data_IF_716448661407
#
_entry.id   IF_716448661407
#
_cell.length_a   1.000
_cell.length_b   1.000
_cell.length_c   1.000
_cell.angle_alpha   90.00
_cell.angle_beta   90.00
_cell.angle_gamma   90.00
#
_symmetry.space_group_name_H-M   'P 1'
#
loop_
_entity.id
_entity.type
_entity.pdbx_description
1 polymer ?
#
# COMPACT_ATOMS: atom_id res chain seq x y z
N UNK A 1 24.35 1.27 17.86
CA UNK A 1 24.41 0.26 16.76
C UNK A 1 22.93 -0.06 16.15
N UNK A 2 22.56 -0.36 14.70
CA UNK A 2 21.35 -0.71 13.92
C UNK A 2 21.05 -1.84 14.26
N UNK A 3 20.20 -2.52 15.03
CA UNK A 3 19.14 -4.02 14.74
C UNK A 3 18.11 -4.09 13.45
N UNK A 4 18.68 -5.22 13.37
CA UNK A 4 17.91 -5.69 12.14
C UNK A 4 16.00 -5.44 13.09
N UNK A 5 15.11 -5.26 12.55
CA UNK A 5 14.37 -4.77 12.44
C UNK A 5 13.44 -6.68 12.76
N UNK A 6 13.63 -7.83 12.22
CA UNK A 6 13.12 -8.43 12.11
C UNK A 6 13.53 -9.17 13.58
N UNK A 7 15.04 -9.00 13.94
CA UNK A 7 15.35 -9.14 15.39
C UNK A 7 14.59 -8.67 16.48
N UNK A 8 14.02 -7.31 16.64
CA UNK A 8 13.65 -6.46 17.29
C UNK A 8 11.96 -7.16 17.34
N UNK A 9 11.53 -7.40 16.64
CA UNK A 9 9.99 -7.99 16.21
C UNK A 9 10.39 -9.67 16.98
N UNK A 10 10.84 -10.52 16.54
CA UNK A 10 11.06 -11.78 17.24
C UNK A 10 10.95 -11.73 18.83
N UNK A 11 12.22 -10.29 19.41
CA UNK A 11 12.13 -10.25 20.79
C UNK A 11 10.82 -9.96 21.18
N UNK A 12 10.49 -8.66 20.73
CA UNK A 12 8.58 -8.20 21.25
C UNK A 12 7.51 -9.39 20.94
N UNK A 13 7.71 -9.88 20.01
CA UNK A 13 6.84 -11.39 19.60
C UNK A 13 7.02 -12.72 20.37
N UNK A 14 8.07 -12.85 21.10
CA UNK A 14 8.93 -13.92 21.27
C UNK A 14 7.18 -15.13 22.14
N UNK A 15 7.30 -14.39 23.25
CA UNK A 15 5.70 -15.05 23.72
C UNK A 15 4.56 -15.36 22.88
N UNK A 16 4.36 -14.83 21.69
CA UNK A 16 3.88 -14.91 20.92
C UNK A 16 3.73 -16.09 20.23
N UNK A 17 4.86 -16.14 19.93
CA UNK A 17 5.60 -17.06 18.66
C UNK A 17 6.15 -17.97 19.59
N UNK A 18 6.32 -18.16 20.75
CA UNK A 18 7.20 -19.39 21.38
C UNK A 18 5.51 -20.15 22.20
N UNK A 19 5.20 -19.79 22.80
CA UNK A 19 3.74 -20.39 23.30
C UNK A 19 3.44 -21.76 22.03
N UNK A 20 3.77 -22.64 22.68
CA UNK A 20 3.14 -24.27 22.43
C UNK A 20 3.08 -24.54 23.29
N UNK A 21 1.69 -25.54 23.28
CA UNK A 21 0.65 -24.77 22.57
C UNK A 21 0.66 -23.57 22.84
N UNK A 22 0.07 -22.60 21.93
CA UNK A 22 -0.68 -21.40 22.20
C UNK A 22 -2.20 -21.85 22.48
N UNK A 23 -2.72 -21.21 23.82
CA UNK A 23 -4.51 -21.65 23.75
C UNK A 23 -4.98 -20.82 22.51
N UNK A 24 -4.74 -20.62 21.28
CA UNK A 24 -6.00 -20.18 20.40
C UNK A 24 -5.88 -20.68 19.19
N UNK A 25 -4.79 -21.73 19.17
CA UNK A 25 -4.40 -22.49 18.11
C UNK A 25 -4.11 -21.66 16.77
N UNK A 26 -4.19 -20.49 16.93
CA UNK A 26 -3.80 -19.52 15.59
C UNK A 26 -2.20 -19.43 15.50
N UNK A 27 -1.79 -19.74 14.01
CA UNK A 27 -0.40 -19.95 13.92
C UNK A 27 -0.16 -18.36 13.12
N UNK A 28 1.12 -18.23 13.46
CA UNK A 28 1.50 -16.82 12.41
C UNK A 28 1.73 -17.08 11.34
N UNK A 29 1.09 -17.03 10.17
CA UNK A 29 1.43 -17.24 8.63
C UNK A 29 2.79 -16.34 8.52
N UNK A 30 2.39 -14.93 8.58
CA UNK A 30 3.24 -13.94 7.70
C UNK A 30 3.49 -12.31 8.75
N UNK A 31 4.16 -11.53 8.62
CA UNK A 31 4.81 -10.56 9.38
C UNK A 31 5.25 -9.54 8.10
N UNK A 32 5.03 -8.68 8.13
CA UNK A 32 5.52 -7.32 7.77
C UNK A 32 5.82 -5.82 8.53
N UNK A 33 7.25 -5.50 8.33
CA UNK A 33 7.69 -4.30 8.77
C UNK A 33 7.87 -3.35 7.57
N UNK A 34 7.49 -3.14 6.70
CA UNK A 34 7.97 -1.77 5.31
C UNK A 34 6.56 -0.73 6.41
N UNK A 35 5.31 -0.80 6.50
CA UNK A 35 5.06 0.39 7.05
C UNK A 35 4.22 0.18 8.61
N UNK A 36 5.25 -0.14 9.78
CA UNK A 36 4.33 -0.26 10.93
C UNK A 36 4.42 -1.90 10.97
N UNK A 37 4.12 -2.72 11.95
CA UNK A 37 4.08 -4.01 12.66
C UNK A 37 2.67 -4.42 12.04
N UNK A 38 2.72 -5.34 11.06
CA UNK A 38 2.19 -6.48 10.65
C UNK A 38 1.38 -7.71 10.81
N UNK A 39 0.59 -8.57 11.56
CA UNK A 39 0.73 -9.96 11.28
C UNK A 39 -0.47 -10.34 10.80
N UNK A 40 -0.07 -11.32 10.37
CA UNK A 40 -0.91 -12.23 9.62
C UNK A 40 -1.21 -13.74 9.91
N UNK A 41 -2.18 -14.21 10.74
CA UNK A 41 -2.52 -15.58 11.39
C UNK A 41 -3.49 -16.17 10.85
N UNK A 42 -2.91 -17.35 10.90
CA UNK A 42 -4.08 -18.24 10.18
C UNK A 42 -4.80 -19.19 11.66
N UNK A 43 -5.99 -20.08 11.59
CA UNK A 43 -6.52 -21.00 11.85
C UNK A 43 -7.60 -21.56 10.91
N UNK A 44 -7.72 -22.87 10.44
CA UNK A 44 -8.09 -23.58 9.77
C UNK A 44 -9.25 -23.00 8.72
N UNK A 45 -8.13 -22.07 7.59
CA UNK A 45 -8.46 -21.36 6.64
C UNK A 45 -9.55 -20.03 6.77
N UNK A 46 -9.12 -19.70 7.81
CA UNK A 46 -9.75 -18.57 8.48
C UNK A 46 -8.30 -17.78 8.81
N UNK A 47 -8.74 -16.17 8.52
CA UNK A 47 -7.48 -15.24 8.84
C UNK A 47 -7.91 -13.76 9.68
N UNK A 48 -6.99 -13.53 10.54
CA UNK A 48 -6.88 -12.17 11.28
C UNK A 48 -5.66 -11.44 10.81
N UNK A 49 -5.59 -10.64 10.68
CA UNK A 49 -4.86 -9.01 10.18
C UNK A 49 -4.46 -8.44 11.11
N UNK A 50 -3.68 -8.36 12.17
CA UNK A 50 -3.50 -7.41 13.19
C UNK A 50 -2.17 -6.50 12.62
N UNK A 51 -2.61 -5.20 13.05
CA UNK A 51 -1.90 -4.25 12.56
C UNK A 51 -1.42 -3.12 13.61
N UNK A 52 -0.11 -2.83 14.08
CA UNK A 52 0.00 -1.73 15.00
C UNK A 52 1.07 -0.39 14.28
N UNK A 53 0.26 0.58 14.62
CA UNK A 53 0.64 2.14 14.05
C UNK A 53 1.23 2.84 15.54
N UNK A 54 1.88 3.50 15.22
CA UNK A 54 2.27 5.45 16.02
C UNK A 54 0.53 5.45 16.40
N UNK A 55 0.78 5.96 17.97
CA UNK A 55 -0.71 6.65 17.92
C UNK A 55 -1.41 7.63 17.60
N UNK A 56 -2.68 7.57 16.97
CA UNK A 56 -3.14 8.27 16.31
C UNK A 56 -5.32 8.43 17.45
N UNK A 57 -5.13 9.20 18.12
CA UNK A 57 -6.16 9.28 19.36
C UNK A 57 -7.42 9.94 17.54
N UNK A 58 -7.72 10.21 16.28
CA UNK A 58 -7.80 10.92 15.44
C UNK A 58 -8.69 9.30 14.81
N UNK A 59 -8.00 8.26 14.53
CA UNK A 59 -8.64 7.43 13.35
C UNK A 59 -9.45 5.74 14.68
N UNK A 60 -9.45 5.13 14.28
CA UNK A 60 -10.63 4.63 14.50
C UNK A 60 -10.02 3.44 15.12
N UNK A 61 -9.55 2.55 16.13
CA UNK A 61 -8.91 1.19 16.55
C UNK A 61 -9.78 0.87 17.68
N UNK A 62 -9.09 -0.73 17.00
CA UNK A 62 -9.65 -1.78 18.70
C UNK A 62 -9.16 -1.14 19.85
N UNK A 63 -7.92 -0.99 20.00
CA UNK A 63 -7.39 -0.71 21.43
C UNK A 63 -6.35 0.73 20.95
N UNK A 64 -6.37 1.63 22.05
CA UNK A 64 -5.19 2.22 22.40
C UNK A 64 -4.43 1.42 23.04
N UNK A 65 -2.76 1.84 23.11
CA UNK A 65 -1.58 1.54 24.18
C UNK A 65 -1.34 2.63 24.34
N UNK A 66 -0.37 2.81 25.42
CA UNK A 66 0.19 4.04 25.79
C UNK A 66 0.68 4.49 24.17
N UNK A 67 1.15 4.21 23.30
CA UNK A 67 2.27 4.22 22.79
C UNK A 67 1.54 3.72 20.99
N UNK A 68 0.42 3.21 21.29
CA UNK A 68 0.14 2.41 19.69
C UNK A 68 -1.69 2.80 19.41
N UNK A 69 -1.90 2.92 17.97
CA UNK A 69 -2.79 2.42 18.06
C UNK A 69 -2.97 0.81 17.30
N UNK A 70 -3.59 -0.07 17.86
CA UNK A 70 -3.93 -1.59 17.30
C UNK A 70 -5.10 -1.63 16.15
N UNK A 71 -5.23 -2.32 15.41
CA UNK A 71 -6.27 -2.36 14.23
C UNK A 71 -6.31 -4.02 13.87
N UNK A 72 -7.35 -4.67 14.26
CA UNK A 72 -7.55 -6.01 14.23
C UNK A 72 -8.95 -6.26 12.97
N UNK A 73 -8.63 -6.85 11.79
CA UNK A 73 -9.34 -6.96 10.44
C UNK A 73 -8.98 -8.10 10.09
N UNK A 74 -10.09 -8.99 9.17
CA UNK A 74 -9.99 -9.98 8.21
C UNK A 74 -9.32 -9.65 7.04
N UNK A 75 -8.53 -10.55 6.60
CA UNK A 75 -8.08 -9.61 5.07
C UNK A 75 -9.21 -10.13 3.74
N UNK A 76 -9.28 -9.13 3.30
CA UNK A 76 -10.13 -9.29 1.83
C UNK A 76 -11.31 -9.01 1.89
N UNK A 77 -11.75 -7.87 2.28
CA UNK A 77 -13.20 -7.63 1.97
C UNK A 77 -14.10 -8.13 2.55
N UNK A 78 -14.00 -9.04 3.93
CA UNK A 78 -15.14 -9.48 4.88
C UNK A 78 -14.98 -8.60 6.05
N UNK A 79 -16.10 -7.55 5.80
CA UNK A 79 -16.37 -6.58 6.82
C UNK A 79 -16.90 -7.16 7.89
N UNK A 80 -17.45 -8.88 8.19
CA UNK A 80 -18.07 -8.92 9.33
C UNK A 80 -16.81 -8.67 10.66
N UNK A 81 -17.63 -8.64 11.41
CA UNK A 81 -17.15 -9.00 12.92
C UNK A 81 -16.32 -9.74 13.14
N UNK A 82 -14.87 -9.66 14.04
CA UNK A 82 -14.57 -11.02 14.50
C UNK A 82 -15.26 -11.39 15.29
N UNK A 83 -15.27 -13.33 15.81
CA UNK A 83 -15.95 -13.79 16.19
C UNK A 83 -15.30 -13.82 17.73
N UNK A 84 -15.92 -14.73 18.49
CA UNK A 84 -15.36 -14.37 19.90
C UNK A 84 -13.68 -15.05 19.69
N UNK A 85 -13.31 -16.23 19.27
CA UNK A 85 -11.91 -16.93 19.10
C UNK A 85 -10.68 -15.54 18.66
N UNK A 86 -11.50 -14.82 17.58
CA UNK A 86 -10.62 -13.75 16.40
C UNK A 86 -10.07 -12.83 17.89
N UNK A 87 -11.46 -12.19 18.78
CA UNK A 87 -10.97 -11.47 19.17
C UNK A 87 -10.43 -11.53 20.82
N UNK A 88 -10.51 -12.94 21.46
CA UNK A 88 -9.55 -13.44 22.06
C UNK A 88 -7.75 -13.17 21.93
N UNK A 89 -7.77 -13.59 20.64
CA UNK A 89 -5.92 -13.48 20.23
C UNK A 89 -5.95 -12.16 19.80
N UNK A 90 -6.71 -10.84 19.57
CA UNK A 90 -6.47 -9.63 19.40
C UNK A 90 -6.17 -9.21 20.55
N UNK A 91 -6.96 -9.38 21.79
CA UNK A 91 -6.85 -9.35 23.53
C UNK A 91 -5.54 -9.66 24.08
N UNK A 92 -5.64 -10.96 23.61
CA UNK A 92 -3.91 -11.25 24.01
C UNK A 92 -2.55 -10.38 23.38
N UNK A 93 -2.69 -10.09 22.16
CA UNK A 93 -1.57 -9.24 21.38
C UNK A 93 -1.86 -8.52 21.99
N UNK A 94 -3.15 -7.25 22.73
CA UNK A 94 -3.16 -6.01 22.98
C UNK A 94 -2.48 -6.12 24.19
N UNK A 95 -2.66 -6.86 24.94
CA UNK A 95 -1.78 -7.17 26.85
C UNK A 95 -0.24 -7.54 26.31
N UNK A 96 0.24 -8.10 25.80
CA UNK A 96 1.81 -8.39 25.45
C UNK A 96 2.30 -6.84 24.44
N UNK A 97 1.34 -5.89 23.64
CA UNK A 97 2.40 -4.93 23.83
C UNK A 97 2.27 -3.84 24.67
N UNK A 98 1.05 -3.98 25.64
CA UNK A 98 1.10 -3.07 26.26
C UNK A 98 2.15 -3.55 27.65
N UNK A 99 2.61 -4.65 27.95
CA UNK A 99 3.26 -5.24 29.01
C UNK A 99 4.95 -4.98 28.19
N UNK A 100 4.84 -4.64 26.80
CA UNK A 100 6.87 -4.61 26.29
C UNK A 100 6.38 -3.48 25.65
N UNK A 101 5.69 -2.29 25.39
CA UNK A 101 5.98 -0.98 24.58
C UNK A 101 6.77 -0.16 25.07
N UNK A 102 7.12 -0.30 26.32
CA UNK A 102 8.16 0.75 26.70
C UNK A 102 9.46 0.41 26.26
N UNK A 103 9.54 -1.00 25.89
CA UNK A 103 10.71 -1.27 25.48
C UNK A 103 11.25 -0.72 23.64
N UNK A 104 9.95 -0.35 23.29
CA UNK A 104 9.96 0.36 22.15
C UNK A 104 10.54 1.46 21.88
N UNK A 105 11.20 2.00 21.11
CA UNK A 105 12.47 3.15 20.73
C UNK A 105 10.63 4.40 20.17
N UNK A 106 11.63 5.52 21.17
CA UNK A 106 9.76 7.00 20.87
C UNK A 106 10.79 7.51 20.16
N UNK A 107 9.18 7.78 19.30
CA UNK A 107 8.93 8.60 17.88
C UNK A 107 8.96 10.02 17.86
N UNK A 108 10.52 10.68 17.22
CA UNK A 108 10.59 11.95 17.74
C UNK A 108 10.01 12.87 16.31
N UNK A 109 9.20 13.05 15.99
CA UNK A 109 9.23 13.71 14.50
C UNK A 109 10.67 14.19 13.84
N UNK A 110 10.63 14.18 12.79
CA UNK A 110 12.40 14.98 12.75
C UNK A 110 11.99 16.17 12.48
N UNK A 111 13.31 16.73 12.72
CA UNK A 111 13.73 18.16 12.22
C UNK A 111 14.03 18.06 10.76
N UNK A 112 13.72 19.53 10.65
CA UNK A 112 13.73 20.21 9.12
C UNK A 112 15.09 19.39 8.07
N UNK A 113 15.12 18.22 7.87
CA UNK A 113 16.58 17.50 7.07
C UNK A 113 16.37 17.90 5.56
N UNK A 114 17.51 19.05 4.63
CA UNK A 114 17.26 18.94 2.98
C UNK A 114 17.81 17.67 2.09
N UNK A 115 18.47 16.65 3.12
CA UNK A 115 19.38 16.14 2.52
C UNK A 115 18.11 14.62 2.16
N UNK A 116 18.16 14.09 1.30
CA UNK A 116 17.73 12.58 0.72
C UNK A 116 18.67 11.75 0.90
N UNK A 117 17.77 10.07 1.60
CA UNK A 117 18.73 9.66 2.03
C UNK A 117 18.41 8.17 1.27
N UNK A 118 19.06 7.88 0.28
CA UNK A 118 19.30 5.93 0.44
C UNK A 118 19.74 5.11 0.40
N UNK A 119 19.23 4.13 0.79
CA UNK A 119 20.15 2.71 1.45
C UNK A 119 19.69 1.43 0.64
N UNK A 120 20.61 0.85 0.33
CA UNK A 120 20.75 -0.28 -0.05
C UNK A 120 20.59 -1.47 0.93
N UNK A 121 19.57 -2.16 1.00
CA UNK A 121 19.49 -3.22 2.00
C UNK A 121 19.10 -4.80 1.24
N UNK A 122 19.80 -5.70 2.31
CA UNK A 122 19.38 -7.13 1.99
C UNK A 122 18.17 -7.98 2.52
N UNK A 123 17.29 -8.27 2.48
CA UNK A 123 15.65 -9.00 2.90
C UNK A 123 16.03 -10.20 2.56
N UNK A 124 15.88 -11.23 3.93
CA UNK A 124 15.46 -12.63 4.18
C UNK A 124 14.18 -12.75 3.15
N UNK A 125 13.17 -12.10 3.33
CA UNK A 125 11.93 -12.26 2.84
C UNK A 125 11.30 -11.06 2.19
N UNK A 126 10.74 -11.27 0.68
CA UNK A 126 9.68 -9.75 -0.12
C UNK A 126 8.35 -10.59 0.21
N UNK A 127 7.90 -11.69 -0.32
CA UNK A 127 6.44 -12.48 -0.82
C UNK A 127 5.54 -12.57 0.68
N UNK A 128 4.83 -11.59 0.88
CA UNK A 128 4.15 -11.59 2.23
C UNK A 128 2.98 -12.56 1.50
N UNK A 129 2.45 -13.45 2.40
CA UNK A 129 0.98 -13.80 1.74
C UNK A 129 -0.08 -13.15 2.40
N UNK A 130 -0.99 -12.65 1.83
CA UNK A 130 -2.32 -11.93 2.28
C UNK A 130 -3.80 -12.91 2.36
N UNK A 131 -3.06 -14.19 2.13
CA UNK A 131 -4.37 -15.16 2.01
C UNK A 131 -3.85 -16.75 0.66
N UNK A 132 -5.05 -17.54 0.99
CA UNK A 132 -4.51 -18.49 -0.37
C UNK A 132 -4.72 -17.86 -1.92
N UNK A 133 -3.81 -18.04 -2.37
CA UNK A 133 -3.48 -17.79 -3.79
C UNK A 133 -3.39 -15.97 -3.66
N UNK A 134 -3.20 -15.10 -2.51
CA UNK A 134 -3.30 -13.80 -2.75
C UNK A 134 -1.96 -13.49 -2.04
N UNK A 135 -0.93 -12.36 -2.42
CA UNK A 135 0.25 -11.81 -1.96
C UNK A 135 0.37 -10.63 -2.57
N UNK A 136 1.38 -10.02 -1.47
CA UNK A 136 2.15 -8.72 -1.71
C UNK A 136 3.66 -8.31 -2.07
N UNK A 137 4.26 -7.60 -2.72
CA UNK A 137 5.32 -7.58 -2.28
C UNK A 137 5.77 -5.97 -2.93
N UNK A 138 6.30 -5.18 -2.01
CA UNK A 138 7.12 -3.91 -1.69
C UNK A 138 8.72 -4.21 -2.29
N UNK A 139 9.58 -3.85 -3.81
CA UNK A 139 10.65 -3.50 -3.85
C UNK A 139 11.54 -3.14 -3.07
N UNK A 140 10.82 -1.87 -2.65
CA UNK A 140 11.25 -0.91 -1.83
C UNK A 140 10.70 -0.21 -0.29
N UNK A 141 11.23 0.51 0.40
CA UNK A 141 10.76 0.70 2.15
C UNK A 141 11.15 2.56 2.33
N UNK A 142 9.85 3.05 2.30
CA UNK A 142 9.69 4.37 2.19
C UNK A 142 9.64 4.87 -0.01
N UNK A 143 9.25 6.22 0.04
CA UNK A 143 8.89 6.50 -1.03
C UNK A 143 8.98 8.01 -1.37
N UNK A 144 9.84 8.63 -2.01
CA UNK A 144 10.57 9.64 -3.18
C UNK A 144 9.02 10.33 -3.63
N UNK A 145 7.86 9.92 -3.77
CA UNK A 145 7.10 10.68 -4.12
C UNK A 145 6.61 11.71 -3.09
N UNK A 146 6.61 11.22 -2.14
CA UNK A 146 6.71 12.34 -0.55
C UNK A 146 4.95 12.55 -0.91
N UNK A 147 3.95 11.74 -1.23
CA UNK A 147 2.80 12.22 -0.85
C UNK A 147 2.49 12.75 0.73
N UNK A 148 1.98 14.48 1.20
CA UNK A 148 1.79 14.54 2.63
C UNK A 148 1.05 14.36 3.14
N UNK A 149 -0.11 13.59 2.39
CA UNK A 149 -0.89 12.84 2.97
C UNK A 149 -1.37 11.55 3.14
N UNK A 150 0.04 10.82 2.74
CA UNK A 150 0.39 9.58 2.79
C UNK A 150 0.31 8.81 4.25
N UNK A 151 -0.97 8.06 4.57
CA UNK A 151 -0.78 7.27 5.95
C UNK A 151 0.51 6.56 5.78
N UNK A 152 0.89 6.10 4.94
CA UNK A 152 2.46 5.17 5.01
C UNK A 152 3.60 5.64 5.65
N UNK A 153 3.62 7.30 5.54
CA UNK A 153 4.89 8.12 6.59
C UNK A 153 4.70 7.62 7.91
N UNK A 154 3.83 7.66 8.90
CA UNK A 154 3.94 7.96 10.13
C UNK A 154 4.77 6.28 10.52
N UNK A 155 3.83 5.41 9.45
CA UNK A 155 4.31 4.03 9.94
C UNK A 155 5.63 3.67 9.23
N UNK A 156 6.00 3.72 8.61
CA UNK A 156 7.51 3.85 8.38
C UNK A 156 8.15 3.98 8.60
N UNK A 157 7.95 5.80 9.49
CA UNK A 157 9.24 6.24 10.64
C UNK A 157 9.35 5.38 11.73
N UNK A 158 7.94 4.90 11.73
CA UNK A 158 8.13 3.54 13.41
C UNK A 158 8.83 2.66 13.12
N UNK A 159 8.99 1.76 11.66
CA UNK A 159 9.53 0.58 11.04
C UNK A 159 11.23 1.32 11.51
N UNK A 160 11.64 2.68 11.12
CA UNK A 160 13.05 3.11 10.85
C UNK A 160 13.49 3.03 12.20
N UNK A 161 12.45 3.69 13.01
CA UNK A 161 13.17 3.59 14.25
C UNK A 161 13.25 2.48 14.98
N UNK A 162 13.02 1.46 14.89
CA UNK A 162 13.21 -0.41 15.03
C UNK A 162 14.37 -0.41 15.11
N UNK A 163 14.81 -0.06 13.66
CA UNK A 163 16.67 -0.06 13.12
C UNK A 163 17.57 0.87 14.17
N UNK A 164 16.76 2.00 14.70
CA UNK A 164 17.69 2.91 15.84
C UNK A 164 18.27 3.90 14.50
N UNK A 165 17.10 4.20 13.16
CA UNK A 165 17.66 5.02 12.46
C UNK A 165 16.99 6.50 12.55
N UNK A 166 17.96 7.42 11.81
CA UNK A 166 17.75 8.65 12.48
C UNK A 166 16.38 9.18 11.59
N UNK A 167 15.52 10.13 12.42
CA UNK A 167 14.33 10.38 11.57
C UNK A 167 14.67 11.12 10.66
N UNK A 168 13.67 11.08 9.47
CA UNK A 168 13.73 12.28 8.32
C UNK A 168 12.55 12.19 7.90
N UNK A 169 12.36 13.36 6.99
CA UNK A 169 10.95 13.66 6.61
C UNK A 169 10.48 13.10 5.64
N UNK A 170 9.23 12.64 6.03
CA UNK A 170 8.72 11.66 4.57
C UNK A 170 8.99 12.36 2.96
N UNK A 171 9.29 11.59 2.07
CA UNK A 171 9.89 11.55 0.52
C UNK A 171 11.27 12.34 0.70
N UNK A 172 12.29 11.86 2.24
CA UNK A 172 13.95 12.21 1.96
C UNK A 172 14.05 10.68 1.84
N UNK A 173 13.80 9.77 1.85
CA UNK A 173 14.35 8.67 2.13
C UNK A 173 13.60 7.21 1.42
N UNK A 174 14.45 6.46 1.22
CA UNK A 174 14.31 4.81 0.61
C UNK A 174 14.95 4.08 1.07
N UNK A 175 14.68 2.86 1.69
CA UNK A 175 15.33 1.42 1.81
C UNK A 175 15.29 1.20 0.24
N UNK A 176 16.31 0.45 -0.16
CA UNK A 176 15.80 -0.43 -1.70
C UNK A 176 16.87 -1.61 -1.58
N UNK A 177 15.35 -2.71 -1.35
CA UNK A 177 15.99 -4.11 -1.23
C UNK A 177 16.95 -5.03 -2.64
N UNK A 178 17.88 -4.55 -2.47
CA UNK A 178 18.89 -5.19 -3.65
C UNK A 178 18.91 -6.68 -3.66
N UNK A 179 18.18 -7.49 -3.47
CA UNK A 179 18.34 -9.00 -3.03
C UNK A 179 16.70 -9.61 -3.51
N UNK A 180 15.89 -8.49 -3.29
CA UNK A 180 14.57 -8.91 -3.49
C UNK A 180 14.58 -9.50 -4.91
N UNK A 181 14.43 -9.29 -5.98
CA UNK A 181 14.82 -10.18 -7.31
C UNK A 181 14.75 -11.79 -6.75
N UNK A 182 15.96 -11.77 -5.98
CA UNK A 182 16.72 -13.38 -5.80
C UNK A 182 15.78 -13.85 -4.74
N UNK A 183 15.42 -13.50 -3.79
CA UNK A 183 14.97 -13.98 -2.62
C UNK A 183 13.22 -14.35 -3.11
N UNK A 184 13.05 -13.00 -3.84
CA UNK A 184 11.71 -13.65 -4.72
C UNK A 184 11.31 -14.68 -5.50
N UNK A 185 11.88 -15.13 -6.35
CA UNK A 185 12.64 -16.27 -7.23
C UNK A 185 11.88 -18.06 -5.87
N UNK A 186 13.07 -17.46 -5.47
CA UNK A 186 13.28 -18.93 -3.69
C UNK A 186 11.56 -19.02 -3.30
N UNK A 187 11.18 -17.90 -3.31
CA UNK A 187 9.83 -17.56 -2.70
C UNK A 187 8.89 -18.42 -3.54
N UNK A 188 8.91 -17.67 -4.57
CA UNK A 188 7.69 -17.84 -5.36
C UNK A 188 7.97 -19.54 -6.00
N UNK A 189 8.94 -20.49 -5.46
CA UNK A 189 8.94 -21.77 -6.11
C UNK A 189 8.68 -22.54 -5.24
N UNK A 190 8.43 -22.18 -4.02
CA UNK A 190 7.64 -23.06 -2.79
C UNK A 190 6.26 -22.16 -2.74
N UNK A 191 5.67 -21.66 -2.89
CA UNK A 191 4.39 -20.54 -3.17
C UNK A 191 3.24 -21.39 -4.40
N UNK A 192 2.11 -21.30 -4.25
CA UNK A 192 1.04 -21.19 -5.28
C UNK A 192 0.75 -20.10 -5.91
N UNK A 193 0.88 -20.32 -7.63
CA UNK A 193 0.63 -19.02 -7.91
C UNK A 193 -0.54 -18.31 -7.88
N UNK A 194 -1.01 -17.23 -7.78
CA UNK A 194 -1.34 -16.11 -7.35
C UNK A 194 -1.43 -14.92 -7.90
N UNK A 195 -2.03 -14.13 -7.26
CA UNK A 195 -2.18 -12.24 -7.58
C UNK A 195 -1.60 -11.90 -6.49
N UNK A 196 -0.17 -11.21 -6.69
CA UNK A 196 0.30 -10.41 -6.10
C UNK A 196 0.88 -8.84 -6.08
N UNK A 197 0.03 -8.20 -5.22
CA UNK A 197 -0.09 -6.78 -4.89
C UNK A 197 1.26 -6.17 -5.13
N UNK A 198 1.27 -4.92 -5.59
CA UNK A 198 2.15 -4.17 -5.28
C UNK A 198 1.74 -2.59 -5.94
N UNK A 199 1.42 -2.02 -4.34
CA UNK A 199 1.25 -0.89 -4.43
C UNK A 199 1.60 0.49 -4.19
N UNK A 200 0.76 1.28 -4.40
CA UNK A 200 1.54 2.71 -3.88
C UNK A 200 1.23 3.59 -2.31
N UNK A 201 0.35 1.96 -1.60
CA UNK A 201 -0.19 2.67 -0.57
C UNK A 201 0.75 2.44 0.59
N UNK A 202 1.86 1.74 0.84
CA UNK A 202 3.12 1.53 1.37
C UNK A 202 4.16 2.16 0.60
N UNK A 203 4.49 1.50 -0.62
CA UNK A 203 5.72 2.70 -1.16
C UNK A 203 5.34 2.21 -2.79
N UNK A 204 5.69 3.29 -3.76
CA UNK A 204 5.96 3.07 -5.14
C UNK A 204 6.59 2.38 -5.43
N UNK A 205 6.23 1.23 -6.88
CA UNK A 205 7.12 0.62 -7.28
C UNK A 205 8.12 1.02 -8.37
N UNK A 206 7.48 1.88 -9.19
CA UNK A 206 8.26 3.00 -10.15
C UNK A 206 8.54 4.26 -9.67
N UNK A 207 8.69 4.79 -8.16
CA UNK A 207 9.13 5.57 -7.77
C UNK A 207 10.73 5.87 -8.59
N UNK A 208 11.50 7.16 -8.77
CA UNK A 208 12.41 7.67 -9.39
C UNK A 208 13.49 6.52 -9.27
N UNK A 209 13.92 6.19 -8.69
CA UNK A 209 15.38 5.12 -7.87
C UNK A 209 14.33 4.19 -8.76
N UNK A 210 13.90 3.36 -9.40
CA UNK A 210 13.83 2.54 -10.23
C UNK A 210 14.64 2.58 -11.85
N UNK A 211 14.77 3.78 -11.99
CA UNK A 211 15.27 4.68 -12.83
C UNK A 211 16.84 3.73 -13.23
N UNK A 212 17.15 3.75 -11.85
CA UNK A 212 18.61 2.75 -11.46
C UNK A 212 18.48 1.26 -11.25
N UNK A 213 18.03 1.47 -10.30
CA UNK A 213 18.14 -0.02 -9.26
C UNK A 213 16.97 -0.98 -10.15
N UNK A 214 16.15 -0.98 -11.16
CA UNK A 214 15.40 -2.41 -11.54
C UNK A 214 14.61 -3.13 -10.68
N UNK A 215 14.52 -2.82 -9.52
CA UNK A 215 14.16 -3.79 -8.67
C UNK A 215 12.46 -4.13 -8.78
N UNK A 216 11.92 -2.89 -9.26
CA UNK A 216 10.27 -3.76 -9.67
C UNK A 216 10.72 -4.49 -10.84
N UNK A 217 11.49 -4.57 -11.63
CA UNK A 217 11.11 -4.74 -13.03
C UNK A 217 12.30 -6.34 -13.04
N UNK A 218 12.90 -6.28 -12.10
CA UNK A 218 13.63 -7.95 -11.21
C UNK A 218 12.46 -8.36 -10.97
N UNK A 219 11.63 -8.33 -9.72
CA UNK A 219 10.31 -8.81 -9.34
C UNK A 219 9.28 -9.33 -10.37
N UNK A 220 9.15 -8.58 -10.89
CA UNK A 220 7.55 -8.39 -12.08
C UNK A 220 8.25 -9.62 -13.27
N UNK A 221 10.21 -9.55 -13.40
CA UNK A 221 10.62 -10.80 -14.45
C UNK A 221 10.03 -12.39 -13.78
N UNK A 222 10.92 -12.24 -12.28
CA UNK A 222 10.03 -13.53 -11.93
C UNK A 222 9.14 -13.72 -11.45
N UNK A 223 7.84 -13.32 -10.83
CA UNK A 223 6.41 -13.75 -10.92
C UNK A 223 5.96 -14.17 -12.46
N UNK A 224 6.57 -13.44 -13.51
CA UNK A 224 6.14 -14.03 -14.81
C UNK A 224 6.72 -15.19 -15.02
N UNK A 225 8.38 -15.56 -14.52
CA UNK A 225 8.63 -16.75 -15.25
C UNK A 225 8.34 -17.73 -13.76
N UNK A 226 7.47 -17.93 -12.90
CA UNK A 226 6.52 -18.50 -11.90
C UNK A 226 5.36 -18.73 -12.01
N UNK A 227 4.83 -17.88 -13.09
CA UNK A 227 3.50 -18.30 -13.58
C UNK A 227 2.61 -16.86 -12.40
N UNK A 228 2.82 -16.43 -11.67
CA UNK A 228 2.43 -15.12 -11.21
C UNK A 228 2.07 -14.21 -11.58
N UNK A 229 0.65 -13.32 -10.99
CA UNK A 229 0.08 -12.34 -11.84
C UNK A 229 0.39 -11.01 -10.99
N UNK A 230 0.93 -9.97 -11.34
CA UNK A 230 1.31 -8.81 -10.77
C UNK A 230 0.39 -7.86 -10.66
N UNK A 231 -0.35 -6.95 -9.52
CA UNK A 231 -0.99 -6.21 -9.76
C UNK A 231 -0.77 -4.62 -9.35
N UNK A 232 0.04 -4.42 -10.11
CA UNK A 232 0.56 -3.28 -10.04
C UNK A 232 -0.57 -1.73 -9.82
N UNK A 233 0.04 -0.71 -8.90
CA UNK A 233 -0.92 0.54 -8.79
C UNK A 233 0.48 1.42 -8.70
N UNK A 234 0.41 2.18 -9.52
CA UNK A 234 1.47 3.23 -9.44
C UNK A 234 1.08 4.82 -9.46
N UNK A 235 1.89 5.61 -9.31
CA UNK A 235 1.76 7.38 -9.56
C UNK A 235 3.14 7.47 -10.64
N UNK A 236 3.63 6.53 -11.27
CA UNK A 236 4.75 7.21 -11.97
C UNK A 236 4.47 6.40 -13.43
N UNK A 237 4.59 7.02 -14.95
CA UNK A 237 4.78 6.52 -16.30
C UNK A 237 5.21 5.37 -16.32
N UNK A 238 6.55 5.27 -15.70
CA UNK A 238 7.42 4.27 -16.34
C UNK A 238 6.94 2.50 -16.06
N UNK A 239 5.71 2.41 -15.50
CA UNK A 239 5.53 1.42 -16.05
C UNK A 239 5.23 0.46 -17.36
N UNK A 240 5.20 1.43 -18.44
CA UNK A 240 4.97 1.38 -19.60
C UNK A 240 6.99 0.34 -19.71
N UNK A 241 7.58 0.56 -19.53
CA UNK A 241 9.19 0.07 -19.75
C UNK A 241 8.70 -1.40 -19.41
N UNK A 242 7.97 -1.57 -18.91
CA UNK A 242 7.21 -3.62 -18.55
C UNK A 242 6.54 -3.59 -19.05
N UNK A 243 6.02 -3.23 -20.11
CA UNK A 243 4.55 -3.92 -20.74
C UNK A 243 4.85 -5.52 -21.17
N UNK A 244 6.32 -5.19 -22.03
CA UNK A 244 6.51 -6.82 -22.65
C UNK A 244 6.81 -7.87 -21.09
N UNK A 245 7.20 -7.65 -20.00
CA UNK A 245 6.94 -8.35 -18.94
C UNK A 245 6.15 -9.37 -18.79
N UNK A 246 5.24 -8.11 -18.24
CA UNK A 246 3.77 -8.32 -17.58
C UNK A 246 2.63 -8.89 -18.80
N UNK A 247 3.02 -9.02 -19.78
CA UNK A 247 2.44 -10.00 -21.43
C UNK A 247 2.41 -11.16 -20.66
N UNK A 248 3.57 -11.46 -20.39
CA UNK A 248 3.92 -12.60 -19.60
C UNK A 248 3.42 -13.65 -19.14
N UNK A 249 2.92 -12.70 -17.86
CA UNK A 249 2.26 -12.91 -16.67
C UNK A 249 0.89 -13.55 -17.33
N UNK A 250 0.33 -14.30 -15.86
CA UNK A 250 -1.58 -14.91 -16.73
C UNK A 250 -2.47 -13.99 -16.84
N UNK A 251 -2.38 -13.47 -15.76
CA UNK A 251 -3.28 -12.09 -15.56
C UNK A 251 -2.76 -10.19 -14.84
N UNK A 252 -1.69 -10.07 -15.45
CA UNK A 252 -1.24 -8.88 -15.06
C UNK A 252 -2.29 -7.72 -14.71
N UNK A 253 -2.26 -6.85 -13.93
CA UNK A 253 -2.67 -5.89 -13.85
C UNK A 253 -2.45 -4.67 -13.61
N UNK A 254 -2.59 -3.65 -14.38
CA UNK A 254 -1.89 -2.19 -13.98
C UNK A 254 -3.15 -0.90 -13.70
N UNK A 255 -2.85 -0.26 -12.27
CA UNK A 255 -3.54 0.79 -12.33
C UNK A 255 -2.64 2.35 -11.80
N UNK A 256 -3.29 3.49 -12.44
CA UNK A 256 -2.33 4.15 -12.19
C UNK A 256 -3.29 5.48 -10.83
N UNK A 257 -2.90 5.37 -9.73
CA UNK A 257 -3.75 7.19 -8.75
C UNK A 257 -3.82 7.96 -9.91
N UNK A 258 -5.13 8.88 -9.40
CA UNK A 258 -5.24 9.37 -9.95
C UNK A 258 -6.20 10.44 -9.71
N UNK A 259 -5.57 11.10 -8.73
CA UNK A 259 -6.44 11.85 -7.55
C UNK A 259 -6.86 13.14 -7.77
N UNK A 260 -6.91 13.82 -9.14
CA UNK A 260 -7.37 14.81 -9.53
C UNK A 260 -7.05 15.13 -11.54
N UNK A 261 -8.23 15.66 -12.15
CA UNK A 261 -7.50 16.05 -13.54
C UNK A 261 -6.78 17.08 -13.66
N UNK A 262 -6.34 17.80 -12.52
CA UNK A 262 -5.77 19.10 -12.38
C UNK A 262 -4.09 18.97 -11.96
N UNK A 263 -2.92 19.20 -12.78
CA UNK A 263 -1.62 18.78 -12.34
C UNK A 263 -1.42 20.19 -11.33
N UNK A 264 -1.61 20.96 -11.05
CA UNK A 264 -1.68 21.83 -10.13
C UNK A 264 -1.57 21.75 -9.06
N UNK A 265 -2.77 20.89 -8.51
CA UNK A 265 -3.54 20.69 -7.37
C UNK A 265 -2.71 18.90 -7.34
N UNK A 266 -2.28 18.25 -8.40
CA UNK A 266 -1.34 17.48 -8.13
C UNK A 266 0.09 17.12 -7.60
N UNK A 267 0.87 18.66 -7.79
CA UNK A 267 1.80 19.07 -7.37
C UNK A 267 2.13 19.23 -5.89
N UNK A 268 0.58 20.22 -5.61
CA UNK A 268 0.91 20.45 -4.16
C UNK A 268 0.16 19.42 -3.20
N UNK A 269 0.03 18.02 -3.79
CA UNK A 269 0.08 16.95 -2.95
C UNK A 269 1.00 16.09 -2.87
N UNK A 270 1.21 16.01 -4.06
CA UNK A 270 2.38 14.99 -4.55
C UNK A 270 3.70 14.95 -5.32
N UNK A 271 4.33 15.52 -4.83
CA UNK A 271 5.35 16.65 -5.31
C UNK A 271 6.40 16.25 -5.57
N UNK A 272 6.56 14.64 -5.54
CA UNK A 272 7.70 13.82 -6.57
C UNK A 272 6.64 12.95 -7.45
N UNK A 273 5.40 12.55 -7.71
CA UNK A 273 5.29 11.98 -8.78
C UNK A 273 4.76 12.24 -9.81
N UNK A 274 4.73 11.72 -10.75
CA UNK A 274 4.70 11.70 -12.44
C UNK A 274 3.68 12.92 -12.70
N UNK A 275 3.56 14.24 -13.43
CA UNK A 275 1.93 14.42 -13.82
C UNK A 275 0.90 13.73 -14.58
N UNK A 276 -0.07 14.52 -13.97
CA UNK A 276 -1.38 13.89 -14.44
C UNK A 276 -1.35 13.31 -15.79
N UNK A 277 -0.44 13.78 -16.87
CA UNK A 277 -0.75 14.20 -17.96
C UNK A 277 -0.03 12.51 -18.44
N UNK A 278 1.53 12.46 -18.18
CA UNK A 278 2.25 11.06 -17.82
C UNK A 278 1.44 10.01 -17.69
N UNK A 279 0.50 10.26 -16.24
CA UNK A 279 -0.47 9.34 -15.84
C UNK A 279 -1.06 8.62 -17.14
N UNK A 280 -1.76 9.31 -17.32
CA UNK A 280 -3.10 8.95 -18.31
C UNK A 280 -2.32 8.42 -19.70
N UNK A 281 -0.82 8.55 -20.44
CA UNK A 281 -0.56 8.19 -21.47
C UNK A 281 0.30 6.76 -21.25
N UNK A 282 0.39 6.71 -19.78
CA UNK A 282 0.77 5.48 -19.60
C UNK A 282 -0.36 4.65 -18.99
N UNK A 283 -1.42 5.20 -18.42
CA UNK A 283 -2.90 4.25 -18.60
C UNK A 283 -3.06 3.68 -19.99
N UNK A 284 -2.90 4.85 -21.04
CA UNK A 284 -3.43 3.96 -22.52
C UNK A 284 -2.60 3.35 -23.08
N UNK A 285 -1.13 3.32 -22.93
CA UNK A 285 -0.03 2.65 -23.32
C UNK A 285 -0.27 1.12 -22.91
N UNK A 286 -0.75 0.93 -21.41
CA UNK A 286 -0.50 -0.17 -21.08
C UNK A 286 -1.83 -0.76 -21.24
N UNK A 287 -3.16 -0.15 -21.44
CA UNK A 287 -4.53 0.16 -22.08
C UNK A 287 -4.13 -0.89 -23.08
N UNK A 288 -3.88 0.04 -24.65
CA UNK A 288 -3.45 -0.33 -25.52
C UNK A 288 -2.96 -1.57 -26.03
N UNK A 289 -1.74 -2.31 -24.97
CA UNK A 289 -0.93 -3.31 -24.81
C UNK A 289 -1.79 -4.66 -24.20
N UNK A 290 -3.42 -4.52 -23.98
CA UNK A 290 -3.98 -5.43 -23.72
C UNK A 290 -4.45 -5.54 -22.09
N UNK A 291 -3.48 -5.06 -21.20
CA UNK A 291 -3.20 -5.41 -20.42
C UNK A 291 -4.63 -4.69 -19.40
N UNK A 292 -5.13 -5.49 -18.30
CA UNK A 292 -5.87 -5.19 -17.30
C UNK A 292 -5.55 -3.84 -16.64
N UNK A 293 -6.37 -2.88 -16.90
CA UNK A 293 -6.05 -1.50 -16.88
C UNK A 293 -6.75 -1.22 -15.76
N UNK A 294 -7.14 -0.37 -14.29
CA UNK A 294 -7.68 0.42 -13.43
C UNK A 294 -7.54 1.64 -13.12
N UNK A 295 -8.20 2.71 -12.33
CA UNK A 295 -7.73 3.86 -11.92
C UNK A 295 -7.78 4.14 -10.47
N UNK A 296 -7.12 4.58 -9.47
CA UNK A 296 -7.57 5.09 -8.12
C UNK A 296 -7.54 6.60 -8.11
N UNK A 297 -8.42 6.91 -7.64
CA UNK A 297 -8.91 8.62 -7.71
C UNK A 297 -8.94 8.75 -6.10
N UNK A 298 -7.94 8.49 -5.22
CA UNK A 298 -7.68 8.70 -4.10
C UNK A 298 -6.27 9.34 -3.36
N UNK A 299 -6.55 9.96 -2.47
CA UNK A 299 -7.98 10.98 -2.20
C UNK A 299 -8.28 11.70 -3.29
N UNK A 300 -9.88 11.97 -3.47
CA UNK A 300 -10.67 12.30 -3.97
C UNK A 300 -10.22 14.03 -3.70
N UNK A 301 -9.28 14.54 -4.99
CA UNK A 301 -8.91 16.15 -4.66
C UNK A 301 -9.61 17.24 -5.57
N UNK A 302 -9.36 18.28 -5.71
CA UNK A 302 -10.46 19.46 -6.42
C UNK A 302 -10.16 19.29 -7.71
N UNK A 303 -11.65 19.09 -8.60
CA UNK A 303 -11.08 18.56 -9.79
C UNK A 303 -12.35 19.19 -10.34
N UNK A 304 -12.50 18.95 -11.82
CA UNK A 304 -13.59 18.55 -12.93
C UNK A 304 -13.99 16.74 -13.22
N UNK A 305 -14.70 16.89 -12.12
CA UNK A 305 -15.27 14.96 -12.31
C UNK A 305 -15.25 15.06 -13.78
N UNK A 306 -16.23 15.29 -14.59
CA UNK A 306 -16.81 14.94 -15.88
C UNK A 306 -15.49 14.74 -16.81
N UNK A 307 -14.71 15.99 -16.66
CA UNK A 307 -13.73 15.57 -17.41
C UNK A 307 -12.61 14.79 -17.07
N UNK A 308 -12.64 14.20 -15.80
CA UNK A 308 -12.12 12.74 -15.25
C UNK A 308 -12.23 12.00 -15.85
N UNK A 309 -13.44 11.47 -15.85
CA UNK A 309 -14.35 10.58 -16.04
C UNK A 309 -14.13 10.68 -17.63
N UNK A 310 -13.96 11.49 -18.75
CA UNK A 310 -14.19 11.18 -19.90
C UNK A 310 -12.55 11.01 -20.26
N UNK A 311 -11.74 11.42 -19.35
CA UNK A 311 -10.58 10.99 -19.43
C UNK A 311 -9.73 9.87 -19.47
N UNK A 312 -10.58 8.83 -18.51
CA UNK A 312 -10.04 7.45 -17.72
C UNK A 312 -11.38 6.39 -18.07
N UNK A 313 -12.57 6.87 -18.12
CA UNK A 313 -13.23 5.25 -18.64
C UNK A 313 -13.24 4.24 -19.99
N UNK A 314 -12.63 5.32 -21.00
CA UNK A 314 -12.54 4.69 -22.19
C UNK A 314 -11.65 3.65 -21.84
N UNK A 315 -10.65 3.83 -20.62
CA UNK A 315 -9.33 2.63 -20.55
C UNK A 315 -9.40 2.04 -19.35
N UNK A 316 -10.36 2.14 -18.62
CA UNK A 316 -10.77 1.10 -17.08
C UNK A 316 -11.66 0.08 -17.16
N UNK A 317 -11.82 -0.97 -16.26
CA UNK A 317 -12.77 -2.04 -15.99
C UNK A 317 -13.48 -1.58 -15.03
N UNK A 318 -12.17 -0.61 -14.12
CA UNK A 318 -12.95 -0.33 -12.57
C UNK A 318 -11.93 0.36 -12.09
N UNK A 319 -12.64 1.34 -11.20
CA UNK A 319 -12.22 2.69 -10.74
C UNK A 319 -12.50 2.35 -8.81
N UNK A 320 -11.38 3.09 -7.88
CA UNK A 320 -12.07 3.32 -6.79
C UNK A 320 -11.75 4.57 -6.33
N UNK A 321 -12.65 4.94 -5.93
CA UNK A 321 -12.92 6.08 -5.46
C UNK A 321 -13.12 6.43 -3.76
N UNK A 322 -12.29 7.54 -3.30
CA UNK A 322 -12.14 7.09 -1.65
C UNK A 322 -11.53 8.68 -1.62
N UNK A 323 -12.20 8.95 -0.50
CA UNK A 323 -11.92 10.61 0.00
C UNK A 323 -10.75 11.08 0.94
N UNK A 324 -10.23 12.19 1.29
CA UNK A 324 -9.52 12.31 2.14
C UNK A 324 -10.09 12.18 3.63
N UNK A 325 -8.84 11.31 4.22
CA UNK A 325 -9.64 11.38 5.72
C UNK A 325 -8.67 12.34 6.71
N UNK A 326 -8.91 13.08 7.67
CA UNK A 326 -8.56 13.66 8.53
C UNK A 326 -7.79 15.16 7.98
N UNK A 327 -9.15 15.55 6.97
CA UNK A 327 -8.52 16.89 6.11
C UNK A 327 -8.14 17.82 6.77
N UNK A 328 -9.10 18.19 8.10
CA UNK A 328 -8.07 19.75 8.81
C UNK A 328 -6.54 19.59 8.68
N UNK A 329 -5.69 18.54 9.25
CA UNK A 329 -4.64 18.22 9.39
C UNK A 329 -3.83 18.71 7.77
N UNK A 330 -4.88 18.96 6.79
CA UNK A 330 -3.99 18.71 5.57
C UNK A 330 -4.88 20.16 5.08
N UNK A 331 -4.58 21.06 6.23
CA UNK A 331 -5.43 22.23 5.50
C UNK A 331 -4.41 22.81 4.73
N UNK A 332 -3.33 23.01 5.23
CA UNK A 332 -1.99 23.76 4.48
C UNK A 332 -1.88 23.19 2.94
N UNK A 333 -2.17 21.79 3.08
CA UNK A 333 -2.04 21.37 1.44
C UNK A 333 -2.78 22.02 0.66
N UNK A 334 -4.77 21.77 1.19
CA UNK A 334 -5.48 22.82 0.15
C UNK A 334 -5.24 24.55 0.33
N UNK A 335 -4.37 24.78 1.28
CA UNK A 335 -3.66 26.40 1.28
C UNK A 335 -2.88 26.80 0.21
N UNK A 336 -2.05 25.86 0.27
CA UNK A 336 -0.49 25.56 -1.07
C UNK A 336 -1.45 25.55 -2.67
N UNK A 337 -2.43 24.66 -2.92
CA UNK A 337 -3.38 24.54 -3.64
C UNK A 337 -4.11 25.70 -4.04
N UNK A 338 -3.89 26.56 -3.39
CA UNK A 338 -5.28 27.79 -3.94
C UNK A 338 -6.78 27.15 -3.38
N UNK A 339 -7.10 26.51 -2.96
CA UNK A 339 -7.75 25.92 -2.63
C UNK A 339 -8.78 25.06 -1.44
N UNK A 340 -8.44 25.99 -0.35
CA UNK A 340 -9.33 25.93 1.00
C UNK A 340 -11.11 25.78 0.63
N UNK A 341 -11.61 26.74 -0.18
CA UNK A 341 -12.83 26.71 -0.43
C UNK A 341 -13.05 24.83 -0.74
N UNK A 342 -12.70 23.86 -0.87
CA UNK A 342 -12.58 22.29 -1.29
C UNK A 342 -12.25 21.68 -0.07
N UNK A 343 -12.12 22.29 1.06
CA UNK A 343 -11.78 21.52 2.68
C UNK A 343 -12.86 20.71 3.05
N UNK A 344 -14.10 21.26 2.45
CA UNK A 344 -15.71 21.03 2.88
C UNK A 344 -16.19 19.16 2.92
N UNK A 345 -16.25 18.77 3.81
CA UNK A 345 -16.99 17.37 3.36
C UNK A 345 -18.43 17.15 2.34
N UNK A 346 -18.96 18.03 2.33
CA UNK A 346 -19.94 18.43 1.46
C UNK A 346 -19.33 19.07 -0.20
N UNK A 347 -18.55 19.87 -0.38
CA UNK A 347 -17.71 19.61 -1.29
C UNK A 347 -17.05 18.14 -1.78
N UNK A 348 -16.42 17.13 -0.58
CA UNK A 348 -15.93 15.74 -1.16
C UNK A 348 -17.03 14.85 -1.31
N UNK A 349 -17.93 15.25 -0.82
CA UNK A 349 -19.48 14.40 -1.43
C UNK A 349 -19.78 14.36 -2.43
N UNK A 350 -19.55 15.60 -2.65
CA UNK A 350 -20.06 15.98 -4.49
C UNK A 350 -19.32 15.48 -5.06
N UNK A 351 -18.04 15.80 -4.97
CA UNK A 351 -17.39 15.30 -6.39
C UNK A 351 -17.19 13.64 -6.43
N UNK A 352 -17.47 13.10 -4.83
CA UNK A 352 -17.33 11.60 -4.95
C UNK A 352 -19.01 10.99 -5.64
N UNK A 353 -19.88 11.85 -5.70
CA UNK A 353 -20.84 11.08 -6.13
C UNK A 353 -21.17 11.51 -7.48
N UNK A 354 -20.17 12.83 -8.16
CA UNK A 354 -20.76 12.74 -9.43
C UNK A 354 -19.89 12.24 -10.41
N UNK A 355 -18.02 11.88 -9.66
CA UNK A 355 -17.33 10.51 -10.26
C UNK A 355 -18.36 9.36 -10.51
N UNK A 356 -18.63 8.84 -9.30
CA UNK A 356 -19.43 7.69 -9.54
C UNK A 356 -19.96 7.20 -10.35
N UNK A 357 -21.47 8.12 -10.44
CA UNK A 357 -22.50 8.28 -11.61
C UNK A 357 -21.96 8.72 -13.18
N UNK A 358 -20.45 8.91 -12.93
CA UNK A 358 -20.57 9.46 -14.44
C UNK A 358 -19.32 8.39 -14.99
N UNK A 359 -18.44 7.39 -14.08
CA UNK A 359 -17.95 6.27 -14.27
C UNK A 359 -18.88 4.95 -14.56
N UNK A 360 -20.26 5.22 -13.73
CA UNK A 360 -21.13 3.55 -13.75
C UNK A 360 -22.04 4.25 -15.26
N UNK A 361 -22.42 5.42 -15.39
CA UNK A 361 -22.85 5.76 -17.13
C UNK A 361 -22.23 5.35 -18.18
N UNK A 362 -20.98 5.11 -17.99
CA UNK A 362 -19.87 4.49 -18.76
C UNK A 362 -19.40 3.30 -18.59
N UNK A 363 -20.52 2.67 -18.07
CA UNK A 363 -20.22 0.96 -17.78
C UNK A 363 -19.03 0.65 -16.89
N UNK A 364 -18.22 1.46 -16.16
CA UNK A 364 -17.14 1.52 -15.87
C UNK A 364 -17.57 1.57 -14.15
N UNK A 365 -17.14 -0.52 -13.41
CA UNK A 365 -17.19 -0.26 -12.09
C UNK A 365 -16.64 0.34 -11.26
N UNK A 366 -17.45 1.02 -9.95
CA UNK A 366 -16.75 1.61 -9.05
C UNK A 366 -16.90 0.77 -7.60
N UNK A 367 -15.33 0.53 -6.86
CA UNK A 367 -15.30 0.33 -5.55
C UNK A 367 -15.32 -1.32 -5.72
N UNK A 368 -15.25 -2.11 -6.91
CA UNK A 368 -15.34 -3.44 -7.35
C UNK A 368 -13.49 -3.83 -7.60
N UNK A 369 -12.74 -3.01 -7.38
CA UNK A 369 -11.35 -3.27 -6.37
C UNK A 369 -10.92 -4.26 -5.01
N UNK A 370 -11.53 -4.60 -4.19
CA UNK A 370 -11.44 -5.28 -2.89
C UNK A 370 -11.52 -6.87 -3.62
N UNK A 371 -12.13 -7.48 -4.91
CA UNK A 371 -12.17 -8.75 -5.47
C UNK A 371 -10.95 -8.56 -6.37
N UNK A 372 -9.92 -8.12 -6.68
CA UNK A 372 -8.58 -7.91 -7.89
C UNK A 372 -8.80 -9.13 -8.78
N UNK A 373 -9.20 -10.35 -8.10
CA UNK A 373 -8.84 -11.16 -9.02
C UNK A 373 -10.09 -11.71 -10.09
N UNK A 374 -11.59 -10.94 -9.39
CA UNK A 374 -12.69 -10.56 -10.65
C UNK A 374 -12.94 -9.52 -11.17
N UNK A 375 -12.25 -8.25 -10.68
CA UNK A 375 -11.90 -6.87 -11.21
C UNK A 375 -11.01 -7.32 -12.48
N UNK A 376 -10.12 -7.79 -12.77
CA UNK A 376 -8.85 -8.45 -13.26
C UNK A 376 -8.77 -9.52 -14.46
N UNK A 377 -9.78 -9.93 -14.39
CA UNK A 377 -10.39 -11.23 -15.41
C UNK A 377 -10.63 -10.37 -16.87
N UNK A 378 -9.10 -10.40 -17.62
CA UNK A 378 -9.39 -10.39 -19.22
C UNK A 378 -10.30 -11.40 -19.72
N UNK A 379 -11.28 -10.77 -20.22
CA UNK A 379 -12.38 -11.37 -21.14
C UNK A 379 -11.11 -12.15 -22.06
N UNK A 380 -11.18 -13.62 -22.24
CA UNK A 380 -10.51 -13.89 -23.26
C UNK A 380 -11.68 -13.30 -24.73
N UNK A 381 -10.99 -12.58 -25.69
CA UNK A 381 -11.64 -12.41 -26.84
C UNK A 381 -12.24 -14.28 -27.38
N UNK A 382 -13.51 -14.94 -27.57
CA UNK A 382 -13.74 -15.70 -27.98
C UNK A 382 -13.49 -15.80 -29.60
#
# INVERSE_FOLDING_TARGET
MSRPVDEVIRELLGPLLEARPSPSQWKLLSWDVDQGLTLTLERDHRLIMIEMSVRDTTQPCWAHTERFNIVARRPFADRSPLDSEQVQVVEHFIQLIRAREGRLPTFERPQTSRKSVVREIEVDRVLVAEGAGHYYVNPYVGCMIGCEFCWAGPNADFSRALEGLPSLPWGRWVDVKINAPEILRRELAVNAPGIVRMSPVVTDPYQSLERTFRITRGCITAMADAGFSPVILTREGRVVEDIEILKRCPSAGVGFSIPTDDDSIRAAFEPGGSPIAERLEALQACHAAGLSTFVVVQPVLPMDPARLVALVAPYVRAVRIDRMHAVSRMAYLYERAGRLDAMSDAFAARLERELRAGFEARGVSCDDLDDLGAALKVRRKD
#
